data_IF_893587186207
#
_entry.id   IF_893587186207
#
_cell.length_a   1.000
_cell.length_b   1.000
_cell.length_c   1.000
_cell.angle_alpha   90.00
_cell.angle_beta   90.00
_cell.angle_gamma   90.00
#
_symmetry.space_group_name_H-M   'P 1'
#
loop_
_entity.id
_entity.type
_entity.pdbx_description
1 polymer ?
#
# COMPACT_ATOMS: atom_id res chain seq x y z
N UNK A 1 23.24 13.80 -8.95
CA UNK A 1 24.29 13.91 -7.77
C UNK A 1 23.85 12.79 -6.87
N UNK A 2 24.56 11.41 -6.92
CA UNK A 2 24.09 10.08 -6.47
C UNK A 2 23.15 10.28 -4.72
N UNK A 3 21.93 9.75 -4.49
CA UNK A 3 21.89 9.91 -2.78
C UNK A 3 21.37 8.46 -3.18
N UNK A 4 21.99 8.20 -1.72
CA UNK A 4 21.74 6.91 -1.27
C UNK A 4 20.05 6.82 -0.33
N UNK A 5 19.77 6.09 -1.41
CA UNK A 5 18.01 5.85 -1.03
C UNK A 5 17.96 4.52 -0.36
N UNK A 6 17.30 4.19 0.67
CA UNK A 6 16.98 3.14 1.88
C UNK A 6 15.99 2.56 0.95
N UNK A 7 15.17 1.64 0.95
CA UNK A 7 13.77 0.90 0.35
C UNK A 7 13.79 -0.27 1.95
N UNK A 8 12.03 -0.23 1.89
CA UNK A 8 12.19 -1.94 2.81
C UNK A 8 11.00 -2.48 1.87
N UNK A 9 10.44 -3.44 2.24
CA UNK A 9 9.47 -4.09 1.60
C UNK A 9 8.32 -3.79 2.16
N UNK A 10 7.12 -4.39 1.24
CA UNK A 10 5.95 -4.11 1.35
C UNK A 10 5.18 -4.19 2.72
N UNK A 11 5.20 -5.60 3.41
CA UNK A 11 5.14 -5.88 5.00
C UNK A 11 5.53 -4.59 5.78
N UNK A 12 7.26 -4.30 6.05
CA UNK A 12 7.76 -3.33 6.39
C UNK A 12 7.00 -1.83 6.50
N UNK A 13 6.91 -1.39 5.33
CA UNK A 13 6.29 -0.11 4.85
C UNK A 13 4.90 -0.32 5.36
N UNK A 14 3.64 -1.64 5.50
CA UNK A 14 2.37 -1.63 6.46
C UNK A 14 2.38 -1.49 7.69
N UNK A 15 3.67 -2.24 8.34
CA UNK A 15 3.91 -2.20 9.00
C UNK A 15 4.45 -0.80 9.98
N UNK A 16 5.21 -0.45 9.42
CA UNK A 16 5.60 1.24 10.01
C UNK A 16 4.32 2.75 9.69
N UNK A 17 3.24 2.27 8.75
CA UNK A 17 2.05 2.77 8.85
C UNK A 17 1.44 2.53 9.88
N UNK A 18 1.31 1.58 9.87
CA UNK A 18 -0.01 0.59 10.89
C UNK A 18 -1.31 0.45 10.01
N UNK A 19 -1.05 -0.38 8.85
CA UNK A 19 -1.86 -0.11 8.05
C UNK A 19 -1.87 -1.70 7.43
N UNK A 20 -3.15 -2.47 6.93
CA UNK A 20 -3.41 -3.58 6.54
C UNK A 20 -2.52 -3.81 5.66
N UNK A 21 -1.84 -5.58 5.25
CA UNK A 21 -1.27 -5.30 4.58
C UNK A 21 -1.88 -5.58 2.70
N UNK A 22 -2.93 -6.60 2.97
CA UNK A 22 -3.86 -7.02 1.83
C UNK A 22 -4.10 -5.08 1.73
N UNK A 23 -4.42 -4.28 2.02
CA UNK A 23 -4.62 -2.54 1.67
C UNK A 23 -3.85 -2.30 0.90
N UNK A 24 -2.08 -2.46 1.48
CA UNK A 24 -1.03 -1.28 1.06
C UNK A 24 -0.75 -2.31 -0.02
N UNK A 25 -0.84 -3.64 -0.22
CA UNK A 25 -1.09 -4.41 -1.70
C UNK A 25 -2.16 -3.98 -2.46
N UNK A 26 -3.35 -3.88 -2.59
CA UNK A 26 -4.45 -3.21 -3.39
C UNK A 26 -4.03 -1.99 -3.86
N UNK A 27 -3.64 -0.72 -2.80
CA UNK A 27 -3.61 0.97 -3.02
C UNK A 27 -2.17 0.07 -4.20
N UNK A 28 -1.04 0.06 -4.12
CA UNK A 28 -0.02 -0.10 -4.18
C UNK A 28 0.06 -0.48 -5.82
N UNK A 29 -1.12 -1.12 -5.95
CA UNK A 29 -1.16 -2.33 -7.28
C UNK A 29 -0.94 -1.32 -8.63
N UNK A 30 -1.77 -0.77 -8.30
CA UNK A 30 -1.88 0.99 -9.32
C UNK A 30 -0.58 1.38 -9.34
N UNK A 31 0.35 1.91 -10.65
CA UNK A 31 1.08 2.39 -10.36
C UNK A 31 1.02 3.49 -10.81
N UNK A 32 0.40 4.49 -10.52
CA UNK A 32 -0.35 5.56 -10.78
C UNK A 32 -0.83 6.78 -9.23
N UNK A 33 -0.54 5.74 -8.14
CA UNK A 33 -1.09 5.84 -6.84
C UNK A 33 0.20 6.15 -5.83
N UNK A 34 1.74 5.56 -6.73
CA UNK A 34 3.39 5.71 -6.25
C UNK A 34 3.54 6.52 -7.09
N UNK A 35 4.10 7.72 -6.38
CA UNK A 35 5.34 8.32 -7.34
C UNK A 35 6.31 7.57 -8.04
N UNK A 36 6.87 8.30 -9.42
CA UNK A 36 7.71 7.72 -10.14
C UNK A 36 8.95 7.22 -9.51
N UNK A 37 9.51 5.94 -9.46
CA UNK A 37 10.81 5.29 -8.57
C UNK A 37 10.37 5.09 -7.04
N UNK A 38 9.36 5.24 -6.50
CA UNK A 38 9.11 5.30 -4.82
C UNK A 38 8.53 4.03 -4.70
N UNK A 39 8.17 3.04 -5.86
CA UNK A 39 8.35 1.91 -5.31
C UNK A 39 8.71 1.00 -6.56
N UNK A 40 9.51 -0.16 -6.05
CA UNK A 40 10.85 -0.82 -6.73
C UNK A 40 10.51 -2.54 -6.29
N UNK A 41 10.55 -2.93 -7.26
CA UNK A 41 10.46 -4.20 -7.42
C UNK A 41 12.25 -4.78 -7.44
N UNK A 42 12.00 -5.63 -6.42
CA UNK A 42 13.79 -6.07 -5.85
C UNK A 42 13.64 -8.00 -6.23
N UNK A 43 14.26 -8.07 -6.91
CA UNK A 43 14.85 -9.79 -7.03
C UNK A 43 15.47 -10.37 -5.81
N UNK A 44 15.05 -10.94 -5.68
CA UNK A 44 15.43 -11.25 -4.60
C UNK A 44 16.13 -12.97 -4.39
N UNK A 45 16.08 -13.55 -5.72
CA UNK A 45 16.28 -14.92 -6.16
C UNK A 45 15.41 -15.67 -5.71
N UNK A 46 14.02 -15.34 -5.62
CA UNK A 46 13.05 -16.12 -5.77
C UNK A 46 12.30 -15.79 -6.94
N UNK A 47 10.89 -17.03 -7.69
CA UNK A 47 10.22 -16.28 -8.62
C UNK A 47 9.24 -15.35 -8.73
N UNK A 48 8.70 -14.47 -7.37
CA UNK A 48 8.32 -14.15 -7.34
C UNK A 48 9.22 -12.19 -7.37
N UNK A 49 10.08 -12.39 -6.33
CA UNK A 49 10.83 -11.32 -5.62
C UNK A 49 10.13 -10.34 -5.03
N UNK A 50 10.35 -9.32 -4.35
CA UNK A 50 9.79 -8.49 -3.25
C UNK A 50 9.49 -7.08 -3.79
N UNK A 51 7.85 -6.87 -3.20
CA UNK A 51 7.71 -5.04 -3.36
C UNK A 51 8.31 -4.44 -2.58
N UNK A 52 8.98 -3.09 -2.83
CA UNK A 52 9.66 -2.69 -1.45
C UNK A 52 9.21 -0.96 -2.21
N UNK A 53 9.14 0.05 -0.85
CA UNK A 53 9.01 1.23 -0.87
C UNK A 53 10.52 2.10 -0.67
N UNK A 54 10.38 3.34 -0.97
CA UNK A 54 11.29 4.15 -0.70
C UNK A 54 10.57 4.71 0.58
N UNK A 55 11.20 5.81 1.56
CA UNK A 55 10.73 6.93 2.04
C UNK A 55 9.00 7.71 1.46
N UNK A 56 9.98 8.23 0.36
CA UNK A 56 8.53 9.03 -0.61
C UNK A 56 7.48 8.07 -0.49
N UNK A 57 7.29 6.91 -0.97
CA UNK A 57 6.68 5.85 -2.01
C UNK A 57 5.99 5.60 -0.37
N UNK A 58 6.15 5.69 0.67
CA UNK A 58 5.53 5.31 2.40
C UNK A 58 4.38 6.72 2.22
N UNK A 59 5.37 7.47 2.15
CA UNK A 59 4.79 9.11 1.88
C UNK A 59 3.48 8.87 1.71
N UNK A 60 3.55 8.89 0.37
CA UNK A 60 2.62 8.68 -1.01
C UNK A 60 1.65 7.57 -0.51
N UNK A 61 1.76 6.52 0.05
CA UNK A 61 0.67 5.59 0.97
C UNK A 61 -0.06 6.49 1.85
N UNK A 62 0.56 6.66 2.84
CA UNK A 62 0.09 7.46 3.78
C UNK A 62 -1.00 8.72 3.39
N UNK A 63 -0.56 9.87 2.43
CA UNK A 63 -1.34 10.99 1.64
C UNK A 63 -2.71 10.00 0.95
N UNK A 64 -2.25 9.15 0.20
CA UNK A 64 -3.41 8.15 -0.47
C UNK A 64 -4.31 7.70 0.66
N UNK A 65 -4.14 6.96 1.32
CA UNK A 65 -5.14 6.43 2.48
C UNK A 65 -5.54 7.49 2.90
N UNK A 66 -4.98 8.35 3.52
CA UNK A 66 -5.71 9.61 3.94
C UNK A 66 -6.39 10.32 3.28
N UNK A 67 -6.42 10.92 2.20
CA UNK A 67 -7.68 11.03 0.94
C UNK A 67 -8.82 9.65 1.43
N UNK A 68 -8.34 8.74 0.72
CA UNK A 68 -9.16 7.81 0.50
C UNK A 68 -10.50 7.66 1.92
N UNK A 69 -10.21 7.76 2.75
CA UNK A 69 -10.65 7.39 4.27
C UNK A 69 -11.18 9.21 4.24
N UNK A 70 -11.33 10.37 3.59
CA UNK A 70 -12.57 11.23 3.51
C UNK A 70 -13.70 11.09 2.37
N UNK A 71 -12.71 9.79 1.49
CA UNK A 71 -14.15 9.90 0.16
C UNK A 71 -15.78 9.10 1.01
N UNK A 72 -16.38 9.43 0.21
CA UNK A 72 -17.85 9.32 0.36
C UNK A 72 -18.14 7.33 0.38
N UNK A 73 -17.80 6.75 1.67
CA UNK A 73 -17.87 5.71 1.60
C UNK A 73 -16.11 5.35 2.13
N UNK A 74 -15.31 5.66 2.54
CA UNK A 74 -14.04 5.59 2.75
C UNK A 74 -13.30 4.48 2.21
N UNK A 75 -12.72 3.58 2.72
CA UNK A 75 -11.82 2.46 2.66
C UNK A 75 -13.01 1.55 1.94
N UNK A 76 -13.64 1.07 2.49
CA UNK A 76 -15.06 0.38 2.60
C UNK A 76 -15.80 1.14 0.87
N UNK A 77 -15.64 1.93 0.58
CA UNK A 77 -16.54 2.73 -0.72
C UNK A 77 -15.75 2.16 -1.83
N UNK A 78 -13.86 2.82 -1.91
CA UNK A 78 -13.01 2.28 -2.20
C UNK A 78 -12.45 0.91 -2.58
N UNK A 79 -12.53 -0.06 -1.71
CA UNK A 79 -12.85 -1.71 -1.68
C UNK A 79 -13.49 -2.01 -3.05
N UNK A 80 -14.79 -2.02 -3.03
CA UNK A 80 -16.22 -1.96 -3.61
C UNK A 80 -16.34 -1.83 -4.65
N UNK A 81 -15.14 -0.04 -5.02
CA UNK A 81 -15.11 0.05 -6.22
C UNK A 81 -14.09 -0.61 -7.29
N UNK A 82 -13.00 -1.02 -6.43
CA UNK A 82 -12.42 -2.05 -7.12
C UNK A 82 -12.54 -3.47 -7.15
N UNK A 83 -13.71 -3.41 -6.98
CA UNK A 83 -14.10 -4.94 -7.25
C UNK A 83 -13.52 -6.21 -6.60
N UNK A 84 -13.32 -5.88 -5.33
CA UNK A 84 -12.92 -7.00 -4.31
C UNK A 84 -13.52 -8.03 -3.48
N UNK A 85 -12.91 -9.22 -3.80
CA UNK A 85 -13.56 -10.54 -3.32
C UNK A 85 -13.98 -9.88 -1.48
N UNK A 86 -15.32 -10.17 -1.38
CA UNK A 86 -15.96 -10.44 -0.33
C UNK A 86 -14.92 -10.60 0.83
N UNK A 87 -14.34 -11.46 0.91
CA UNK A 87 -13.59 -11.98 1.70
C UNK A 87 -11.94 -11.43 2.21
N UNK A 88 -11.92 -10.81 1.26
CA UNK A 88 -10.34 -9.15 1.32
C UNK A 88 -11.40 -8.28 1.97
N UNK A 89 -12.77 -7.99 1.24
CA UNK A 89 -12.93 -6.59 2.50
C UNK A 89 -13.58 -7.18 3.72
N UNK A 90 -13.99 -8.37 4.10
CA UNK A 90 -14.16 -8.45 5.45
C UNK A 90 -13.18 -8.59 6.35
N UNK A 91 -11.50 -9.19 5.72
CA UNK A 91 -10.37 -9.05 6.56
C UNK A 91 -10.27 -7.39 6.70
N UNK A 92 -9.55 -6.53 5.72
CA UNK A 92 -9.13 -5.29 5.92
C UNK A 92 -10.18 -4.37 6.52
N UNK A 93 -11.34 -4.60 6.10
CA UNK A 93 -12.46 -3.81 7.30
C UNK A 93 -12.10 -4.38 8.72
N UNK A 94 -12.17 -5.71 9.05
CA UNK A 94 -11.92 -5.79 10.59
C UNK A 94 -10.64 -4.77 10.92
N UNK A 95 -9.54 -5.38 10.42
CA UNK A 95 -8.03 -4.21 11.07
C UNK A 95 -8.79 -2.57 10.80
N UNK A 96 -8.97 -2.15 9.51
CA UNK A 96 -10.04 -1.02 9.47
C UNK A 96 -10.49 -0.21 10.93
N UNK A 97 -11.56 -1.50 11.51
CA UNK A 97 -12.26 -0.94 12.72
C UNK A 97 -11.36 -0.77 13.96
N UNK A 98 -10.12 -1.71 14.02
CA UNK A 98 -9.07 -1.80 15.41
C UNK A 98 -7.91 -0.80 15.20
N UNK A 99 -7.96 0.24 14.33
CA UNK A 99 -7.28 1.51 14.25
C UNK A 99 -7.14 2.46 14.82
#
# INVERSE_FOLDING_TARGET
MGRVTHVVTIDEAARRIGENLELVELVSANSDNIDYGEKIWVDDGTEEGTTTFTDRGIECLQELLADIRTWKGGILGFLRAEKCDPDVIERIMADEKNR
#
